data_IF_520654336247
#
_entry.id   IF_520654336247
#
_cell.length_a   1.000
_cell.length_b   1.000
_cell.length_c   1.000
_cell.angle_alpha   90.00
_cell.angle_beta   90.00
_cell.angle_gamma   90.00
#
_symmetry.space_group_name_H-M   'P 1'
#
loop_
_entity.id
_entity.type
_entity.pdbx_description
1 polymer ?
#
# COMPACT_ATOMS: atom_id res chain seq x y z
N UNK A 1 5.55 -19.75 10.98
CA UNK A 1 6.18 -18.35 10.58
C UNK A 1 5.88 -18.13 9.60
N UNK A 2 4.66 -17.10 8.90
CA UNK A 2 3.77 -16.48 7.76
C UNK A 2 5.48 -15.31 7.49
N UNK A 3 5.32 -14.66 8.67
CA UNK A 3 6.19 -13.18 8.28
C UNK A 3 7.83 -13.70 8.88
N UNK A 4 8.59 -13.21 7.90
CA UNK A 4 10.10 -12.72 8.01
C UNK A 4 10.54 -11.44 8.82
N UNK A 5 11.67 -11.32 9.56
CA UNK A 5 12.09 -9.98 10.27
C UNK A 5 12.61 -9.14 9.05
N UNK A 6 12.81 -8.51 9.46
CA UNK A 6 13.26 -6.86 8.46
C UNK A 6 12.74 -7.07 6.87
N UNK A 7 11.24 -7.74 6.53
CA UNK A 7 10.71 -7.68 5.53
C UNK A 7 9.79 -6.46 5.31
N UNK A 8 9.02 -6.09 4.40
CA UNK A 8 8.00 -4.88 4.56
C UNK A 8 6.87 -6.26 3.93
N UNK A 9 5.52 -5.84 4.27
CA UNK A 9 4.51 -6.86 3.71
C UNK A 9 2.86 -5.95 4.13
N UNK A 10 2.31 -6.00 2.72
CA UNK A 10 1.26 -5.69 3.00
C UNK A 10 -0.37 -6.29 3.28
N UNK A 11 -0.78 -6.12 4.44
CA UNK A 11 -1.56 -6.66 5.29
C UNK A 11 -2.90 -5.62 5.17
N UNK A 12 -4.07 -6.81 4.96
CA UNK A 12 -5.52 -6.11 4.82
C UNK A 12 -6.38 -7.34 5.98
N UNK A 13 -7.00 -6.56 6.44
CA UNK A 13 -8.35 -7.51 7.29
C UNK A 13 -9.54 -6.96 6.81
N UNK A 14 -10.54 -7.67 6.35
CA UNK A 14 -11.77 -7.28 5.99
C UNK A 14 -12.85 -8.29 6.73
N UNK A 15 -13.74 -7.38 7.31
CA UNK A 15 -14.94 -7.23 8.22
C UNK A 15 -15.97 -7.22 7.15
N UNK A 16 -17.00 -8.32 7.03
CA UNK A 16 -18.22 -8.10 6.44
C UNK A 16 -19.28 -9.22 6.99
N UNK A 17 -20.09 -8.39 7.79
CA UNK A 17 -21.14 -8.80 8.53
C UNK A 17 -20.46 -10.10 9.43
N UNK A 18 -20.80 -11.09 9.42
CA UNK A 18 -20.13 -12.42 10.08
C UNK A 18 -19.12 -12.82 9.52
N UNK A 19 -18.58 -12.83 8.41
CA UNK A 19 -17.57 -13.05 8.02
C UNK A 19 -16.09 -12.17 8.40
N UNK A 20 -14.86 -12.72 8.18
CA UNK A 20 -13.78 -12.79 8.08
C UNK A 20 -12.62 -12.79 7.35
N UNK A 21 -11.90 -11.85 6.48
CA UNK A 21 -10.72 -12.43 5.45
C UNK A 21 -9.49 -11.27 6.16
N UNK A 22 -8.39 -11.82 6.27
CA UNK A 22 -6.97 -11.67 6.11
C UNK A 22 -6.16 -11.72 4.68
N UNK A 23 -5.45 -10.60 4.21
CA UNK A 23 -4.90 -10.39 3.24
C UNK A 23 -3.39 -10.50 3.28
N UNK A 24 -2.18 -11.05 3.20
CA UNK A 24 -1.14 -11.15 2.90
C UNK A 24 -0.06 -10.93 1.54
N UNK A 25 -0.18 -9.52 1.37
CA UNK A 25 0.46 -9.23 -0.25
C UNK A 25 -0.34 -9.61 -1.03
N UNK A 26 -1.58 -9.40 -0.92
CA UNK A 26 -2.76 -9.64 -1.38
C UNK A 26 -3.48 -10.65 -2.00
N UNK A 27 -2.90 -11.58 -1.12
CA UNK A 27 -2.98 -13.24 -1.40
C UNK A 27 -3.91 -13.71 0.16
N UNK A 28 -5.17 -14.20 0.33
CA UNK A 28 -6.32 -14.54 0.68
C UNK A 28 -5.62 -15.71 2.03
N UNK A 29 -5.53 -15.34 3.43
CA UNK A 29 -4.69 -15.98 4.31
C UNK A 29 -6.01 -17.03 4.93
N UNK A 30 -5.80 -18.11 5.27
CA UNK A 30 -7.06 -19.26 6.04
C UNK A 30 -6.36 -18.95 7.36
N UNK A 31 -8.00 -18.19 8.30
CA UNK A 31 -8.27 -17.97 9.26
C UNK A 31 -8.32 -19.33 9.98
N UNK A 32 -8.26 -19.55 11.50
CA UNK A 32 -8.62 -20.47 12.21
C UNK A 32 -9.21 -19.71 13.51
N UNK A 33 -10.11 -20.67 14.17
CA UNK A 33 -11.03 -19.86 15.13
C UNK A 33 -12.22 -19.53 14.85
N UNK A 34 -13.16 -19.35 15.80
CA UNK A 34 -14.78 -18.73 15.33
C UNK A 34 -14.64 -17.18 15.27
N UNK A 35 -15.77 -16.62 14.33
CA UNK A 35 -15.89 -15.21 13.83
C UNK A 35 -16.03 -14.43 15.42
N UNK A 36 -15.32 -13.26 15.66
CA UNK A 36 -15.33 -12.63 16.93
C UNK A 36 -16.86 -11.77 16.45
N UNK A 37 -17.69 -11.44 17.41
CA UNK A 37 -18.54 -10.42 16.78
C UNK A 37 -17.99 -8.88 17.72
N UNK A 38 -17.36 -8.12 16.72
CA UNK A 38 -17.53 -6.75 17.03
C UNK A 38 -18.37 -5.78 17.06
N UNK A 39 -18.71 -5.26 18.18
CA UNK A 39 -19.76 -4.81 18.76
C UNK A 39 -19.20 -3.10 18.36
N UNK A 40 -19.71 -2.39 18.27
CA UNK A 40 -19.00 -1.13 18.33
C UNK A 40 -19.17 -0.66 19.28
N UNK A 41 -18.07 0.36 19.78
CA UNK A 41 -17.24 1.25 21.00
C UNK A 41 -16.96 2.54 20.84
N UNK A 42 -16.37 3.46 21.55
CA UNK A 42 -15.99 4.59 21.51
C UNK A 42 -14.85 4.75 21.96
N UNK A 43 -14.41 3.53 22.15
CA UNK A 43 -12.41 3.73 22.29
C UNK A 43 -11.84 3.86 20.85
N UNK A 44 -11.11 4.63 21.28
CA UNK A 44 -10.33 5.17 19.79
C UNK A 44 -9.54 3.99 19.01
N UNK A 45 -8.69 4.48 17.95
CA UNK A 45 -8.13 3.54 17.21
C UNK A 45 -6.92 3.58 17.39
N UNK A 46 -5.99 2.41 17.60
CA UNK A 46 -4.57 2.68 17.59
C UNK A 46 -3.76 2.04 16.65
N UNK A 47 -2.97 2.74 16.05
CA UNK A 47 -1.58 1.90 15.06
C UNK A 47 -0.66 1.61 16.44
N UNK A 48 -0.21 0.20 15.58
CA UNK A 48 1.16 -0.20 16.14
C UNK A 48 0.99 -0.46 17.93
N UNK A 49 -0.17 -0.74 18.72
CA UNK A 49 -0.38 -1.29 19.76
C UNK A 49 -1.27 -1.64 20.09
N UNK A 50 -2.12 -2.46 21.59
CA UNK A 50 -3.09 -2.64 21.80
C UNK A 50 -3.31 -2.30 23.00
N UNK A 51 -4.63 -2.34 23.74
CA UNK A 51 -5.19 -2.07 24.78
C UNK A 51 -4.58 -2.81 26.05
N UNK A 52 -3.81 -3.82 25.83
CA UNK A 52 -2.99 -4.34 26.99
C UNK A 52 -1.77 -4.28 26.59
N UNK A 53 -0.95 -3.23 26.40
CA UNK A 53 0.44 -2.65 26.22
C UNK A 53 1.52 -3.39 25.98
N UNK A 54 0.64 -4.03 24.62
CA UNK A 54 1.46 -4.80 23.70
C UNK A 54 2.00 -3.96 22.48
N UNK A 55 3.24 -3.81 22.06
CA UNK A 55 3.60 -2.71 20.83
C UNK A 55 3.72 -3.85 19.72
N UNK A 56 3.58 -3.00 18.77
CA UNK A 56 4.44 -3.47 17.99
C UNK A 56 5.63 -3.36 17.48
N UNK A 57 6.74 -4.15 17.19
CA UNK A 57 7.86 -3.91 17.41
C UNK A 57 8.61 -3.71 15.56
N UNK A 58 8.48 -2.63 14.90
CA UNK A 58 8.53 -3.00 13.60
C UNK A 58 8.08 -1.54 12.76
N UNK A 59 8.21 -1.36 11.55
CA UNK A 59 7.75 -0.07 10.93
C UNK A 59 5.96 -0.25 10.77
N UNK A 60 5.60 0.61 10.37
CA UNK A 60 4.12 0.68 9.58
C UNK A 60 4.10 2.19 8.54
N UNK A 61 3.76 1.83 8.03
CA UNK A 61 3.33 2.91 6.83
C UNK A 61 2.21 2.24 6.00
N UNK A 62 1.45 3.53 5.02
CA UNK A 62 0.19 3.37 4.22
C UNK A 62 -0.92 2.94 5.10
N UNK A 63 -1.32 3.25 6.07
CA UNK A 63 -2.43 2.68 6.78
C UNK A 63 -3.74 3.35 6.04
N UNK A 64 -4.42 2.75 5.90
CA UNK A 64 -5.86 2.82 5.12
C UNK A 64 -6.89 2.55 5.74
N UNK A 65 -8.17 3.31 5.89
CA UNK A 65 -9.18 2.78 6.58
C UNK A 65 -10.46 3.06 6.01
N UNK A 66 -11.17 1.51 5.56
CA UNK A 66 -12.47 1.30 4.85
C UNK A 66 -13.54 1.27 5.73
N UNK A 67 -14.63 2.02 5.31
CA UNK A 67 -16.11 1.18 5.60
C UNK A 67 -16.90 0.92 4.45
N UNK A 68 -16.44 0.64 3.70
CA UNK A 68 -16.78 -0.24 2.54
C UNK A 68 -15.70 -1.77 2.39
N UNK A 69 -16.64 -2.73 2.45
CA UNK A 69 -16.13 -4.24 1.65
C UNK A 69 -15.41 -3.69 0.73
N UNK A 70 -13.58 -4.38 0.76
CA UNK A 70 -12.82 -4.51 -0.25
C UNK A 70 -12.26 -5.82 -1.08
N UNK A 71 -12.53 -6.15 -1.91
CA UNK A 71 -12.70 -7.28 -2.66
C UNK A 71 -11.05 -7.92 -2.65
N UNK A 72 -10.77 -9.05 -3.31
CA UNK A 72 -9.01 -8.89 -3.07
C UNK A 72 -8.60 -8.71 -4.19
N UNK A 73 -9.15 -8.70 -5.69
CA UNK A 73 -8.62 -7.60 -6.60
C UNK A 73 -8.49 -6.35 -5.90
N UNK A 74 -9.57 -6.06 -5.51
CA UNK A 74 -9.02 -3.94 -4.96
C UNK A 74 -7.90 -4.13 -4.26
N UNK A 75 -7.62 -4.78 -3.43
CA UNK A 75 -6.63 -4.84 -2.14
C UNK A 75 -5.29 -4.82 -2.61
N UNK A 76 -5.20 -5.84 -3.80
CA UNK A 76 -4.50 -6.35 -4.81
C UNK A 76 -3.50 -5.26 -5.61
N UNK A 77 -4.66 -4.38 -6.57
CA UNK A 77 -4.16 -3.23 -6.91
C UNK A 77 -3.79 -2.19 -6.26
N UNK A 78 -4.40 -1.96 -5.15
CA UNK A 78 -4.18 -0.68 -4.30
C UNK A 78 -2.94 -0.81 -3.06
N UNK A 79 -2.27 -2.16 -3.12
CA UNK A 79 -1.63 -2.34 -1.96
C UNK A 79 -0.04 -1.69 -2.35
N UNK A 80 0.23 -1.87 -3.94
CA UNK A 80 1.36 -0.92 -4.46
C UNK A 80 1.45 0.65 -4.89
N UNK A 81 0.40 0.79 -4.55
CA UNK A 81 0.13 2.40 -5.37
C UNK A 81 -0.21 3.28 -3.79
N UNK A 82 -0.02 4.51 -4.14
CA UNK A 82 -0.21 5.64 -3.15
C UNK A 82 -1.77 6.31 -3.80
N UNK A 83 -2.70 6.30 -2.94
CA UNK A 83 -4.03 6.72 -3.09
C UNK A 83 -4.11 8.07 -3.23
N UNK A 84 -5.10 8.73 -3.72
CA UNK A 84 -5.37 10.27 -3.82
C UNK A 84 -5.82 10.76 -2.54
N UNK A 85 -6.69 9.76 -1.85
CA UNK A 85 -7.65 10.67 0.00
C UNK A 85 -8.95 10.68 -0.61
N UNK A 86 -9.53 10.38 -2.08
CA UNK A 86 -10.45 10.70 -2.44
C UNK A 86 -11.14 9.66 -2.88
N UNK A 87 -10.92 8.07 -2.58
CA UNK A 87 -11.58 6.74 -3.10
C UNK A 87 -12.79 6.58 -2.29
N UNK A 88 -14.04 6.14 -3.33
CA UNK A 88 -15.12 5.67 -2.45
C UNK A 88 -15.19 4.85 -1.27
N UNK A 89 -15.17 5.53 0.14
CA UNK A 89 -15.34 4.39 0.96
C UNK A 89 -14.17 4.60 1.68
N UNK A 90 -13.21 5.37 1.56
CA UNK A 90 -11.98 5.94 2.19
C UNK A 90 -12.52 6.54 3.10
N UNK A 91 -12.25 6.02 4.43
CA UNK A 91 -12.35 6.77 5.81
C UNK A 91 -11.22 7.88 6.30
N UNK A 92 -10.02 6.77 6.07
CA UNK A 92 -9.09 7.54 6.47
C UNK A 92 -7.67 6.74 6.02
N UNK A 93 -6.55 7.87 5.52
CA UNK A 93 -5.33 7.28 4.91
C UNK A 93 -3.76 7.88 5.91
N UNK A 94 -3.06 7.26 6.05
CA UNK A 94 -1.68 7.59 6.54
C UNK A 94 -0.85 7.44 5.73
N UNK A 95 0.29 8.54 5.52
CA UNK A 95 1.05 7.75 4.62
C UNK A 95 2.44 7.92 5.31
N UNK A 96 2.45 8.30 7.15
CA UNK A 96 3.39 8.91 7.91
C UNK A 96 4.92 8.72 6.84
N UNK A 97 4.79 9.90 6.74
CA UNK A 97 5.75 11.05 5.62
C UNK A 97 6.15 12.26 6.59
N UNK A 98 5.35 12.37 7.57
CA UNK A 98 5.13 13.76 7.89
C UNK A 98 7.19 14.33 8.80
N UNK A 99 8.08 13.07 8.93
CA UNK A 99 9.37 13.21 9.52
C UNK A 99 9.36 13.68 10.70
N UNK A 100 8.59 14.70 11.23
CA UNK A 100 9.03 15.58 12.58
C UNK A 100 7.48 15.40 12.95
N UNK A 101 7.73 16.18 14.59
CA UNK A 101 6.54 16.43 15.01
C UNK A 101 5.37 15.15 16.17
N UNK A 102 4.56 15.25 16.46
CA UNK A 102 3.80 14.25 16.84
C UNK A 102 1.79 13.99 16.04
N UNK A 103 1.81 14.61 15.19
CA UNK A 103 0.60 14.07 14.46
C UNK A 103 0.96 13.78 13.15
N UNK A 104 0.02 12.56 13.14
CA UNK A 104 -0.04 11.73 11.98
C UNK A 104 -1.55 12.37 11.01
N UNK A 105 -1.58 13.25 10.08
CA UNK A 105 -2.20 13.80 9.06
C UNK A 105 -2.86 12.96 8.21
N UNK A 106 -4.36 12.84 8.25
CA UNK A 106 -5.33 12.17 7.76
C UNK A 106 -5.19 13.09 6.44
N UNK A 107 -4.60 11.94 5.54
CA UNK A 107 -4.77 12.89 4.07
C UNK A 107 -6.38 12.63 3.02
N UNK A 108 -7.28 12.03 3.60
CA UNK A 108 -8.70 12.15 2.81
C UNK A 108 -9.78 13.21 3.17
N UNK A 109 -8.53 14.32 4.31
CA UNK A 109 -9.60 15.24 4.47
C UNK A 109 -10.72 15.30 5.16
N UNK A 110 -11.22 13.91 5.87
CA UNK A 110 -12.10 13.87 6.97
C UNK A 110 -12.15 14.03 8.36
N UNK A 111 -10.62 14.73 8.35
CA UNK A 111 -10.63 15.21 9.97
C UNK A 111 -10.18 14.16 10.85
N UNK A 112 -9.61 12.75 10.63
CA UNK A 112 -9.43 11.97 11.68
C UNK A 112 -7.77 11.90 11.98
N UNK A 113 -7.11 13.21 11.80
CA UNK A 113 -5.71 12.95 12.60
C UNK A 113 -5.42 12.19 13.57
N UNK A 114 -4.24 11.88 13.28
CA UNK A 114 -3.73 10.83 14.63
C UNK A 114 -2.84 11.48 15.53
N UNK A 115 -2.85 11.30 16.80
CA UNK A 115 -1.75 11.74 17.53
C UNK A 115 -0.62 10.78 18.16
N UNK A 116 0.62 10.51 17.58
CA UNK A 116 1.72 9.87 18.37
C UNK A 116 2.31 9.71 19.97
N UNK A 117 1.97 8.45 20.39
CA UNK A 117 1.87 8.38 21.81
C UNK A 117 2.60 7.22 22.52
N UNK A 118 3.46 7.70 23.14
CA UNK A 118 4.51 6.27 23.48
C UNK A 118 5.83 6.59 23.14
N UNK A 119 6.42 8.08 22.17
CA UNK A 119 7.49 8.51 21.51
C UNK A 119 7.81 6.95 20.10
N UNK A 120 7.15 7.00 19.39
CA UNK A 120 7.45 6.18 18.35
C UNK A 120 8.48 7.17 17.70
N UNK A 121 9.27 7.10 16.43
CA UNK A 121 10.08 7.47 16.30
C UNK A 121 9.65 7.39 14.58
N UNK A 122 9.97 8.52 13.59
CA UNK A 122 9.94 8.62 12.61
C UNK A 122 11.20 7.87 11.49
N UNK A 123 11.12 7.31 10.81
CA UNK A 123 11.78 6.50 10.22
C UNK A 123 11.38 6.93 8.70
N UNK A 124 12.74 5.96 7.75
CA UNK A 124 12.08 6.12 6.00
C UNK A 124 10.99 4.73 6.27
N UNK A 125 9.98 5.15 5.30
CA UNK A 125 8.97 4.59 5.36
C UNK A 125 8.88 3.20 4.44
N UNK A 126 8.24 2.44 4.06
CA UNK A 126 8.28 1.87 2.84
C UNK A 126 8.22 2.46 1.46
N UNK A 127 9.39 2.90 0.87
CA UNK A 127 9.21 3.01 -0.52
C UNK A 127 8.86 2.22 -1.26
N UNK A 128 8.09 2.09 -2.13
CA UNK A 128 7.81 1.61 -3.62
C UNK A 128 8.97 1.90 -4.05
N UNK A 129 9.70 0.48 -4.15
CA UNK A 129 10.71 0.70 -4.90
C UNK A 129 10.41 0.36 -6.10
N UNK A 130 10.52 1.20 -6.88
CA UNK A 130 10.45 1.72 -8.48
C UNK A 130 12.08 0.67 -9.02
N UNK A 131 11.84 -0.22 -8.60
CA UNK A 131 12.72 -1.21 -9.50
C UNK A 131 12.37 -0.42 -10.79
N UNK A 132 13.19 -0.28 -11.34
CA UNK A 132 13.51 0.33 -13.05
C UNK A 132 12.73 -0.66 -13.54
N UNK A 133 12.26 -0.38 -14.70
CA UNK A 133 11.15 -1.22 -15.34
C UNK A 133 9.58 -2.49 -14.61
N UNK A 134 10.16 -2.48 -13.46
CA UNK A 134 8.83 -2.81 -12.97
C UNK A 134 7.44 -1.59 -12.86
N UNK A 135 6.76 -1.24 -13.63
CA UNK A 135 5.70 -1.00 -13.57
C UNK A 135 4.19 -0.86 -13.43
N UNK A 136 4.00 -2.44 -12.59
CA UNK A 136 2.93 -2.64 -11.88
C UNK A 136 3.34 -2.96 -10.52
N UNK A 137 4.16 -3.09 -10.47
CA UNK A 137 4.78 -2.98 -8.47
C UNK A 137 4.69 -4.48 -8.22
N UNK A 138 4.98 -5.11 -8.61
CA UNK A 138 4.65 -6.30 -8.56
C UNK A 138 5.85 -7.66 -7.94
N UNK A 139 7.21 -6.61 -7.96
CA UNK A 139 8.76 -6.78 -7.77
C UNK A 139 9.27 -7.87 -8.99
N UNK A 140 8.45 -7.83 -9.90
CA UNK A 140 8.88 -8.97 -11.09
C UNK A 140 9.12 -7.90 -12.43
N UNK A 141 10.16 -7.87 -12.88
CA UNK A 141 9.77 -7.43 -14.55
C UNK A 141 9.45 -7.89 -15.43
N UNK A 142 8.48 -8.07 -16.32
CA UNK A 142 8.28 -8.95 -16.69
C UNK A 142 7.06 -8.88 -17.86
N UNK A 143 6.79 -9.80 -18.89
CA UNK A 143 6.21 -8.93 -19.93
C UNK A 143 4.73 -7.96 -19.60
N UNK A 144 3.99 -8.03 -18.56
CA UNK A 144 2.92 -7.05 -17.69
C UNK A 144 3.41 -5.66 -17.80
N UNK A 145 4.56 -5.22 -17.61
CA UNK A 145 5.40 -4.38 -17.40
C UNK A 145 5.32 -3.69 -18.70
N UNK A 146 6.03 -4.22 -19.04
CA UNK A 146 6.06 -3.99 -20.75
C UNK A 146 4.88 -3.44 -21.65
N UNK A 147 3.55 -4.41 -21.40
CA UNK A 147 2.50 -3.84 -21.63
C UNK A 147 1.82 -2.51 -21.03
N UNK A 148 1.73 -2.16 -19.84
CA UNK A 148 1.87 -0.85 -18.94
C UNK A 148 2.60 -0.17 -19.77
N UNK A 149 3.74 0.43 -19.92
CA UNK A 149 4.76 0.83 -20.61
C UNK A 149 3.96 1.32 -22.01
N UNK A 150 3.64 0.48 -22.59
CA UNK A 150 3.07 0.47 -23.89
C UNK A 150 1.80 1.41 -23.72
N UNK A 151 0.97 0.91 -22.48
CA UNK A 151 -0.42 2.18 -22.73
C UNK A 151 0.03 3.40 -22.27
N UNK A 152 0.42 3.60 -21.37
CA UNK A 152 0.85 4.95 -20.51
C UNK A 152 1.51 5.56 -22.21
N UNK A 153 2.60 5.02 -22.60
CA UNK A 153 3.05 6.25 -23.88
C UNK A 153 2.08 6.09 -24.78
N UNK A 154 1.02 5.28 -25.22
CA UNK A 154 0.20 5.73 -26.38
C UNK A 154 -1.18 6.54 -25.56
N UNK A 155 -1.19 7.42 -24.68
CA UNK A 155 -1.94 7.43 -23.28
C UNK A 155 -3.34 6.98 -23.34
N UNK A 156 -3.47 5.83 -23.19
CA UNK A 156 -4.59 5.19 -22.77
C UNK A 156 -4.62 5.36 -21.60
N UNK A 157 -3.39 4.84 -20.40
CA UNK A 157 -3.75 4.92 -19.20
C UNK A 157 -3.18 6.50 -18.89
N UNK A 158 -3.44 7.02 -17.48
CA UNK A 158 -2.81 8.06 -17.11
C UNK A 158 -1.53 7.12 -16.10
N UNK A 159 -0.01 6.72 -16.09
CA UNK A 159 -0.04 6.98 -14.98
C UNK A 159 0.12 7.65 -13.64
N UNK A 160 0.71 7.21 -12.72
CA UNK A 160 1.14 7.81 -11.79
C UNK A 160 2.79 8.47 -11.97
N UNK A 161 2.95 9.19 -11.08
CA UNK A 161 4.03 9.64 -11.54
C UNK A 161 5.22 8.62 -10.79
N UNK A 162 5.21 7.71 -9.89
CA UNK A 162 5.79 6.55 -9.74
C UNK A 162 5.75 5.74 -10.59
N UNK A 163 5.02 5.35 -11.53
CA UNK A 163 5.01 4.54 -12.50
C UNK A 163 5.53 5.33 -13.72
N UNK A 164 5.66 6.65 -14.28
CA UNK A 164 6.49 7.26 -15.29
C UNK A 164 7.77 7.31 -14.57
N UNK A 165 8.20 7.27 -13.51
CA UNK A 165 9.91 7.52 -13.65
C UNK A 165 10.00 5.62 -13.47
N UNK A 166 9.46 4.80 -13.34
CA UNK A 166 10.02 3.35 -13.41
C UNK A 166 9.80 3.14 -15.33
N UNK A 167 9.04 3.86 -15.77
CA UNK A 167 8.78 4.16 -17.09
C UNK A 167 10.17 3.76 -18.02
N UNK A 168 11.01 5.24 -17.81
CA UNK A 168 12.01 5.39 -18.18
C UNK A 168 13.11 4.43 -17.43
N UNK A 169 13.90 3.35 -18.38
CA UNK A 169 14.23 2.25 -18.34
C UNK A 169 15.68 2.74 -18.70
N UNK A 170 15.75 3.60 -19.70
CA UNK A 170 17.49 4.28 -19.78
C UNK A 170 17.35 5.47 -19.36
N UNK A 171 16.85 5.75 -18.38
CA UNK A 171 17.00 7.13 -17.20
C UNK A 171 17.52 8.66 -18.11
N UNK A 172 17.30 8.84 -19.44
CA UNK A 172 17.42 9.72 -20.45
C UNK A 172 16.27 11.11 -19.94
N UNK A 173 15.25 10.44 -19.05
CA UNK A 173 14.15 11.96 -18.63
C UNK A 173 13.01 11.75 -20.28
N UNK A 174 13.09 10.83 -20.78
CA UNK A 174 11.52 10.96 -21.77
C UNK A 174 11.56 8.97 -21.94
N UNK A 175 10.02 8.81 -22.03
CA UNK A 175 9.78 7.82 -21.90
C UNK A 175 8.77 7.38 -23.44
N UNK A 176 10.45 6.94 -23.86
CA UNK A 176 9.77 6.30 -25.83
C UNK A 176 9.88 4.63 -25.74
N UNK A 177 10.28 4.71 -27.16
CA UNK A 177 10.74 3.12 -27.72
C UNK A 177 11.70 2.63 -27.16
N UNK A 178 12.62 3.56 -26.82
CA UNK A 178 13.77 2.61 -26.16
C UNK A 178 13.92 2.43 -25.24
N UNK A 179 13.15 2.83 -24.25
CA UNK A 179 12.56 2.16 -22.65
C UNK A 179 11.68 0.86 -23.11
N UNK A 180 11.00 0.40 -23.85
CA UNK A 180 10.65 -0.40 -24.24
C UNK A 180 11.40 -1.76 -24.51
N UNK A 181 12.50 -1.19 -25.71
CA UNK A 181 13.56 -2.26 -26.09
C UNK A 181 14.38 -2.88 -24.90
N UNK A 182 15.21 -1.91 -24.06
CA UNK A 182 15.93 -1.68 -22.84
C UNK A 182 14.50 -2.90 -21.85
N UNK A 183 13.86 -2.93 -21.79
CA UNK A 183 12.77 -3.59 -20.68
C UNK A 183 12.52 -4.72 -21.31
N UNK A 184 12.42 -5.16 -22.85
CA UNK A 184 12.65 -6.52 -23.17
C UNK A 184 13.50 -7.18 -22.75
N UNK A 185 15.49 -6.35 -23.10
CA UNK A 185 16.56 -6.81 -22.87
C UNK A 185 16.43 -7.61 -21.41
N UNK A 186 15.51 -7.15 -20.07
CA UNK A 186 15.69 -7.54 -19.15
C UNK A 186 14.62 -8.94 -18.72
N UNK A 187 13.52 -8.80 -19.57
CA UNK A 187 12.61 -10.07 -19.49
C UNK A 187 12.99 -10.96 -20.20
N UNK A 188 13.79 -11.11 -21.40
CA UNK A 188 14.44 -11.96 -22.22
C UNK A 188 15.72 -12.94 -21.43
#
# INVERSE_FOLDING_TARGET
NILSANQWYHVAAVKDGGSRRLYLNGVEQSLSGSALNVSANNNPIRIGSDYGSRYFDGRIDEVRIWNIVREQADIAADMNSTLSGNENGLVAYYHFNEGEGNTLYDHTGNGHDGLLVGDPTWSDGYTLSSLLGDINFDELINVYDAVMLVAIMLNHEQGTELQTNSCDTNQDGVIDIEDIVLLFEWIL
#
